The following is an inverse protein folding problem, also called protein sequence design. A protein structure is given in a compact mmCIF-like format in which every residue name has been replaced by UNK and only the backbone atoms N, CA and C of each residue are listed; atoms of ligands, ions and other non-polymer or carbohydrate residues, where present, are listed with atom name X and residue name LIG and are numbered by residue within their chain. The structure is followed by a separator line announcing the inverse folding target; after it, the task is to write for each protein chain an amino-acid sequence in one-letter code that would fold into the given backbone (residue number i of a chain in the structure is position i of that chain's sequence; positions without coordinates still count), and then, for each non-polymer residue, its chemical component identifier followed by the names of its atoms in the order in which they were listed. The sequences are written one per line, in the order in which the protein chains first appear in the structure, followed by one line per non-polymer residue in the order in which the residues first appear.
data_IF_104571942270
#
_entry.id   IF_104571942270
#
_cell.length_a   1.000
_cell.length_b   1.000
_cell.length_c   1.000
_cell.angle_alpha   90.00
_cell.angle_beta   90.00
_cell.angle_gamma   90.00
#
_symmetry.space_group_name_H-M   'P 1'
#
loop_
_entity.id
_entity.type
_entity.pdbx_description
1 polymer ?
#
# COMPACT_ATOMS: atom_id res chain seq x y z
N UNK A 1 13.74 3.48 -3.40
CA UNK A 1 12.99 2.56 -2.84
C UNK A 1 13.87 1.66 -3.27
N UNK A 2 15.05 1.31 -3.86
CA UNK A 2 16.16 0.53 -4.56
C UNK A 2 17.34 0.29 -2.96
N UNK A 3 17.27 0.70 -2.09
CA UNK A 3 17.61 1.34 -1.31
C UNK A 3 18.53 0.65 -0.31
N UNK A 4 17.70 -0.94 -0.14
CA UNK A 4 17.47 -1.90 0.30
C UNK A 4 17.60 -3.65 -0.36
N UNK A 5 17.63 -3.37 -1.61
CA UNK A 5 17.81 -4.68 -2.14
C UNK A 5 17.04 -5.37 -1.98
N UNK A 6 15.86 -5.34 -1.75
CA UNK A 6 15.06 -6.16 -1.16
C UNK A 6 13.97 -6.60 -2.47
N UNK A 7 13.56 -7.81 -2.68
CA UNK A 7 12.52 -8.13 -3.28
C UNK A 7 11.07 -8.61 -2.40
N UNK A 8 9.73 -8.20 -3.25
CA UNK A 8 8.65 -8.51 -2.58
C UNK A 8 8.18 -9.56 -3.83
N UNK A 9 7.57 -10.47 -3.17
CA UNK A 9 6.58 -11.44 -3.68
C UNK A 9 5.29 -11.55 -3.45
N UNK A 10 4.09 -11.89 -4.16
CA UNK A 10 2.62 -11.15 -3.31
C UNK A 10 2.38 -10.30 -3.25
N UNK A 11 2.72 -9.33 -3.50
CA UNK A 11 2.10 -7.82 -3.33
C UNK A 11 0.56 -7.51 -4.00
N UNK A 12 -0.36 -7.16 -2.86
CA UNK A 12 -1.42 -6.67 -3.43
C UNK A 12 -1.82 -5.04 -3.37
N UNK A 13 -1.90 -4.56 -3.97
CA UNK A 13 -2.11 -2.74 -4.39
C UNK A 13 -3.62 -2.83 -4.36
N UNK A 14 -3.84 -1.87 -3.40
CA UNK A 14 -5.63 -2.21 -2.66
C UNK A 14 -5.95 -0.87 -3.99
N UNK A 15 -5.11 -0.13 -4.79
CA UNK A 15 -5.76 0.51 -5.80
C UNK A 15 -6.24 -0.44 -6.98
N UNK A 16 -5.81 -1.21 -7.64
CA UNK A 16 -5.76 -2.27 -7.84
C UNK A 16 -6.75 -3.38 -8.02
N UNK A 17 -7.24 -3.41 -6.58
CA UNK A 17 -7.92 -4.54 -5.90
C UNK A 17 -9.48 -3.58 -6.06
N UNK A 18 -9.14 -2.25 -5.63
CA UNK A 18 -10.16 -1.26 -5.91
C UNK A 18 -10.91 -0.79 -7.19
N UNK A 19 -9.90 -1.13 -8.65
CA UNK A 19 -10.57 -0.81 -9.81
C UNK A 19 -11.19 -2.49 -9.87
N UNK A 20 -10.42 -3.42 -9.67
CA UNK A 20 -11.21 -4.64 -9.66
C UNK A 20 -12.69 -4.32 -9.32
N UNK A 21 -12.81 -4.12 -8.40
CA UNK A 21 -14.32 -3.90 -7.79
C UNK A 21 -15.24 -2.65 -8.55
N UNK A 22 -14.74 -2.45 -9.60
CA UNK A 22 -14.94 -1.26 -10.14
C UNK A 22 -15.26 0.22 -9.86
N UNK A 23 -14.26 0.47 -9.07
CA UNK A 23 -13.70 1.51 -8.33
C UNK A 23 -12.68 2.41 -8.98
N UNK A 24 -12.92 3.66 -8.69
CA UNK A 24 -11.70 4.65 -8.96
C UNK A 24 -10.01 4.68 -8.46
N UNK A 25 -9.45 3.82 -8.84
CA UNK A 25 -7.92 3.70 -8.13
C UNK A 25 -7.79 5.26 -7.64
N UNK A 26 -7.48 5.13 -6.34
CA UNK A 26 -7.31 6.50 -5.39
C UNK A 26 -5.96 6.24 -4.16
N UNK A 27 -5.77 7.29 -4.38
CA UNK A 27 -4.62 6.70 -2.94
C UNK A 27 -5.18 6.72 -1.96
N UNK A 28 -4.25 5.84 -0.48
CA UNK A 28 -4.51 5.65 0.65
C UNK A 28 -5.47 6.59 1.37
N UNK A 29 -4.84 7.58 1.78
CA UNK A 29 -5.65 8.32 2.22
C UNK A 29 -7.59 9.01 1.99
N UNK A 30 -7.79 8.49 0.52
CA UNK A 30 -9.51 8.73 0.16
C UNK A 30 -9.80 7.54 0.87
N UNK A 31 -9.09 6.24 0.31
CA UNK A 31 -9.43 4.43 0.19
C UNK A 31 -10.33 4.29 1.95
N UNK A 32 -8.91 5.54 3.04
CA UNK A 32 -9.07 5.09 4.67
C UNK A 32 -10.19 5.82 5.30
N UNK A 33 -10.70 7.20 3.76
CA UNK A 33 -11.73 7.97 4.31
C UNK A 33 -13.13 7.61 3.77
N UNK A 34 -12.89 6.98 2.68
CA UNK A 34 -14.21 6.04 1.72
C UNK A 34 -14.56 5.05 2.34
N UNK A 35 -13.72 3.95 2.76
CA UNK A 35 -13.74 2.90 3.19
C UNK A 35 -13.94 2.45 5.02
N UNK A 36 -12.80 3.15 4.89
CA UNK A 36 -12.88 3.50 6.79
C UNK A 36 -13.25 4.43 7.78
N UNK A 37 -13.75 5.58 7.22
CA UNK A 37 -14.65 6.83 7.51
C UNK A 37 -12.83 7.35 8.71
N UNK A 38 -11.70 6.82 8.13
CA UNK A 38 -10.45 6.94 8.84
C UNK A 38 -9.69 8.53 7.39
N UNK A 39 -9.19 10.03 8.63
CA UNK A 39 -8.20 10.82 8.08
C UNK A 39 -6.99 10.73 8.54
N UNK A 40 -6.27 10.34 7.08
CA UNK A 40 -5.08 9.92 7.43
C UNK A 40 -4.46 12.03 6.79
N UNK A 41 -3.86 12.31 7.83
CA UNK A 41 -2.86 13.80 7.47
C UNK A 41 -1.76 13.74 6.83
N UNK A 42 -2.33 14.09 4.94
CA UNK A 42 -1.60 14.06 4.13
C UNK A 42 0.20 15.07 4.34
N UNK A 43 -0.24 16.28 5.29
CA UNK A 43 0.79 16.93 5.45
C UNK A 43 1.70 16.24 6.01
N UNK A 44 2.31 15.28 7.07
CA UNK A 44 2.95 14.50 7.28
C UNK A 44 3.75 14.36 6.36
N UNK A 45 3.25 13.54 5.45
CA UNK A 45 4.33 13.36 4.36
C UNK A 45 5.24 14.03 3.90
N UNK A 46 4.98 15.42 3.40
CA UNK A 46 5.80 16.61 3.27
C UNK A 46 6.44 16.96 4.18
N UNK A 47 6.61 16.01 5.49
CA UNK A 47 7.66 16.64 6.66
C UNK A 47 9.26 15.79 6.41
N UNK A 48 10.17 16.41 6.90
CA UNK A 48 11.45 15.56 6.69
C UNK A 48 11.64 14.41 7.45
N UNK A 49 11.78 13.04 6.27
CA UNK A 49 12.09 11.97 7.28
C UNK A 49 12.94 10.99 7.50
N UNK A 50 14.26 11.81 7.04
CA UNK A 50 15.93 11.60 7.00
C UNK A 50 16.40 12.30 8.30
N UNK A 51 15.69 11.96 9.12
CA UNK A 51 16.70 12.58 10.58
C UNK A 51 16.65 11.15 11.57
N UNK A 52 17.58 11.69 12.36
CA UNK A 52 18.09 10.34 13.54
C UNK A 52 16.58 10.16 14.48
N UNK A 53 15.80 10.90 14.52
CA UNK A 53 14.54 10.62 14.92
C UNK A 53 13.54 11.10 14.91
N UNK A 54 12.52 10.45 14.51
CA UNK A 54 11.27 10.51 14.11
C UNK A 54 10.22 11.78 15.37
N UNK A 55 9.29 12.45 14.78
CA UNK A 55 8.46 13.00 16.17
C UNK A 55 7.06 12.02 16.37
N UNK A 56 6.54 12.77 17.01
CA UNK A 56 5.59 12.00 17.89
C UNK A 56 4.43 11.92 16.42
N UNK A 57 4.12 12.73 15.69
CA UNK A 57 3.44 13.09 14.29
C UNK A 57 3.51 12.16 13.65
N UNK A 58 4.92 11.76 13.05
CA UNK A 58 5.35 10.93 12.23
C UNK A 58 5.23 9.78 12.28
N UNK A 59 5.40 9.14 13.60
CA UNK A 59 5.25 8.03 14.38
C UNK A 59 3.72 7.53 14.33
N UNK A 60 2.77 8.54 14.90
CA UNK A 60 1.30 8.38 14.66
C UNK A 60 0.90 8.24 13.19
N UNK A 61 1.20 8.72 12.04
CA UNK A 61 0.77 9.08 11.29
C UNK A 61 1.45 7.92 10.29
N UNK A 62 2.76 7.12 10.85
CA UNK A 62 3.22 5.57 10.09
C UNK A 62 2.54 4.65 10.93
N UNK A 63 2.10 4.62 12.07
CA UNK A 63 1.63 3.30 12.76
C UNK A 63 0.11 3.94 11.86
N UNK A 64 -0.75 4.81 11.99
CA UNK A 64 -1.81 4.69 10.99
C UNK A 64 -2.29 4.08 9.55
N UNK A 65 -1.06 4.63 9.22
CA UNK A 65 -0.97 4.24 7.59
C UNK A 65 -0.96 3.06 7.14
N UNK A 66 -0.17 2.17 8.28
CA UNK A 66 0.46 0.39 8.26
C UNK A 66 -0.99 0.11 8.47
N UNK A 67 -2.32 0.62 9.67
CA UNK A 67 -3.18 0.21 9.99
C UNK A 67 -4.37 0.07 9.44
N UNK A 68 -4.50 1.29 8.51
CA UNK A 68 -5.29 1.57 7.74
C UNK A 68 -5.36 0.41 6.31
N UNK A 69 -3.96 0.49 5.77
CA UNK A 69 -3.75 -0.44 5.10
C UNK A 69 -3.68 -2.35 5.27
N UNK A 70 -4.07 -2.49 6.22
CA UNK A 70 -4.06 -3.85 6.76
C UNK A 70 -5.47 -4.00 6.53
N UNK A 71 -6.45 -3.11 7.40
CA UNK A 71 -7.88 -2.72 7.17
C UNK A 71 -8.43 -3.14 6.25
N UNK A 72 -7.74 -2.11 5.41
CA UNK A 72 -8.41 -1.98 3.44
C UNK A 72 -8.40 -3.20 3.07
N UNK A 73 -7.01 -3.81 2.87
CA UNK A 73 -6.79 -5.35 2.79
C UNK A 73 -7.91 -6.13 2.87
N UNK A 74 -7.79 -6.47 4.27
CA UNK A 74 -8.84 -7.13 4.71
C UNK A 74 -10.13 -6.54 4.32
N UNK A 75 -10.71 -6.08 4.19
CA UNK A 75 -12.38 -5.27 4.07
C UNK A 75 -12.17 -5.62 2.34
N UNK A 76 -11.31 -5.34 1.60
CA UNK A 76 -11.81 -5.48 0.24
C UNK A 76 -11.18 -6.79 0.00
N UNK A 77 -10.62 -7.62 0.24
CA UNK A 77 -10.41 -9.04 -0.32
C UNK A 77 -11.75 -9.45 0.03
N UNK A 78 -12.07 -9.56 1.17
CA UNK A 78 -13.40 -9.81 1.60
C UNK A 78 -15.10 -9.89 0.88
N UNK A 79 -14.62 -8.66 0.05
CA UNK A 79 -15.74 -7.79 -0.83
C UNK A 79 -15.58 -8.80 -2.24
N UNK A 80 -14.34 -9.25 -2.69
CA UNK A 80 -13.54 -9.82 -3.48
C UNK A 80 -13.73 -10.92 -3.47
N UNK A 81 -13.56 -11.42 -2.85
CA UNK A 81 -13.51 -13.21 -2.22
C UNK A 81 -14.16 -13.90 -1.19
N UNK A 82 -14.79 -13.97 -1.64
CA UNK A 82 -15.99 -14.51 0.11
C UNK A 82 -15.74 -15.68 0.39
N UNK A 83 -15.68 -16.58 -0.41
CA UNK A 83 -14.34 -17.81 0.05
C UNK A 83 -13.12 -18.14 -0.54
N UNK A 84 -11.92 -17.32 -0.18
CA UNK A 84 -10.48 -16.99 -0.87
C UNK A 84 -10.22 -18.63 -0.51
N UNK A 85 -9.26 -18.86 -1.43
CA UNK A 85 -8.46 -20.10 -1.29
C UNK A 85 -7.13 -19.42 -1.51
N UNK A 86 -5.87 -20.60 -1.40
CA UNK A 86 -4.49 -19.35 -1.35
C UNK A 86 -4.02 -19.06 -3.17
N UNK A 87 -4.88 -19.98 -3.84
CA UNK A 87 -4.81 -20.11 -5.20
C UNK A 87 -5.32 -18.44 -5.96
N UNK A 88 -6.55 -18.13 -5.42
CA UNK A 88 -7.57 -17.20 -5.57
C UNK A 88 -6.77 -15.89 -4.88
N UNK A 89 -6.29 -16.06 -3.97
CA UNK A 89 -5.93 -14.87 -2.99
C UNK A 89 -4.32 -14.10 -3.84
N UNK A 90 -3.34 -15.34 -4.78
CA UNK A 90 -2.66 -14.90 -5.10
C UNK A 90 -2.76 -14.35 -6.98
N UNK A 91 -4.12 -14.41 -7.65
CA UNK A 91 -4.39 -14.23 -8.79
C UNK A 91 -4.75 -12.94 -8.87
N UNK A 92 -4.74 -11.94 -7.51
CA UNK A 92 -5.16 -10.93 -6.91
C UNK A 92 -4.09 -10.16 -6.67
N UNK A 93 -2.92 -10.96 -6.59
CA UNK A 93 -1.49 -10.21 -6.70
C UNK A 93 -1.43 -9.16 -8.02
N UNK A 94 -0.94 -8.21 -7.54
CA UNK A 94 -0.14 -7.00 -9.18
C UNK A 94 0.77 -7.95 -9.80
N UNK A 95 0.88 -9.00 -10.92
CA UNK A 95 2.10 -9.51 -11.25
C UNK A 95 2.69 -8.92 -11.51
N UNK A 96 2.72 -7.30 -11.99
CA UNK A 96 3.78 -6.28 -12.49
C UNK A 96 4.52 -5.84 -11.39
N UNK A 97 4.37 -6.26 -10.06
CA UNK A 97 5.03 -5.37 -8.66
C UNK A 97 5.74 -6.90 -8.38
N UNK A 98 5.81 -8.00 -8.90
CA UNK A 98 6.36 -9.11 -8.78
C UNK A 98 8.07 -8.99 -8.98
N UNK A 99 8.69 -7.63 -9.56
CA UNK A 99 9.95 -7.50 -10.00
C UNK A 99 11.12 -7.33 -9.46
N UNK A 100 12.06 -8.09 -9.77
CA UNK A 100 13.35 -7.25 -9.07
C UNK A 100 13.11 -5.44 -9.87
N UNK A 101 13.45 -4.63 -8.28
CA UNK A 101 14.11 -3.53 -8.92
C UNK A 101 15.60 -3.29 -9.60
N UNK A 102 15.58 -4.09 -11.22
CA UNK A 102 17.04 -3.78 -11.82
C UNK A 102 17.22 -2.55 -12.63
N UNK A 103 18.12 -1.83 -11.95
CA UNK A 103 18.28 -0.47 -12.45
C UNK A 103 19.15 -0.80 -14.13
N UNK A 104 18.80 0.04 -15.26
CA UNK A 104 19.50 0.51 -15.55
C UNK A 104 20.77 1.45 -15.37
N UNK A 105 22.02 0.93 -15.37
CA UNK A 105 22.96 1.95 -14.66
C UNK A 105 23.05 2.82 -15.90
N UNK A 106 22.66 4.61 -15.62
CA UNK A 106 23.05 5.51 -16.70
C UNK A 106 24.46 6.02 -16.27
N UNK A 107 25.41 5.87 -17.37
CA UNK A 107 27.47 5.97 -17.19
C UNK A 107 27.13 7.41 -16.51
N UNK A 108 28.37 7.41 -15.93
CA UNK A 108 28.88 8.60 -15.67
C UNK A 108 28.73 9.93 -16.16
#
# INVERSE_FOLDING_TARGET
MNDYGLEVNGTFDLRFIEEKLGGKPEGLPKLARKYLNVDLDQSITLTKWNKNELDQQQLDYARQSVKASIDLFVLLMKKVLPNPTISTIFSYCEPDLDTRFVYYSQNY
#
